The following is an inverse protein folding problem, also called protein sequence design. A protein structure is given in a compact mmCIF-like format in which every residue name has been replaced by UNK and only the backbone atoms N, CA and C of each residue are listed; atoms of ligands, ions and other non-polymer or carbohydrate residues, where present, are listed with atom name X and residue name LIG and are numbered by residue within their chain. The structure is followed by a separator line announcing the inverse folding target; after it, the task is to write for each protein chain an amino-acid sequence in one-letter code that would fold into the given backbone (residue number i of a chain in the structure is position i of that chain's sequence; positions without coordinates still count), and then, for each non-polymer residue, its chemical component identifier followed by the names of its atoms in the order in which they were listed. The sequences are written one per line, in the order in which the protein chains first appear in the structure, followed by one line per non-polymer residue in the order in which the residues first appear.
data_IF_319123682653
#
_entry.id   IF_319123682653
#
_cell.length_a   1.000
_cell.length_b   1.000
_cell.length_c   1.000
_cell.angle_alpha   90.00
_cell.angle_beta   90.00
_cell.angle_gamma   90.00
#
_symmetry.space_group_name_H-M   'P 1'
#
loop_
_entity.id
_entity.type
_entity.pdbx_description
1 polymer ?
#
# COMPACT_ATOMS: atom_id res chain seq x y z
N UNK A 1 -4.27 -10.00 11.71
CA UNK A 1 -3.13 -9.06 11.79
C UNK A 1 -3.51 -8.27 10.28
N UNK A 2 -2.97 -7.30 10.36
CA UNK A 2 -2.84 -6.30 9.27
C UNK A 2 -1.56 -7.25 8.76
N UNK A 3 -1.61 -7.08 7.51
CA UNK A 3 0.11 -7.46 6.19
C UNK A 3 0.44 -6.80 5.78
N UNK A 4 2.24 -6.56 5.41
CA UNK A 4 2.70 -5.49 4.52
C UNK A 4 2.61 -6.26 3.42
N UNK A 5 2.51 -5.51 2.37
CA UNK A 5 2.66 -5.76 0.66
C UNK A 5 3.08 -5.47 0.41
N UNK A 6 4.45 -6.06 -0.77
CA UNK A 6 5.08 -5.50 -1.23
C UNK A 6 3.79 -5.26 -2.70
N UNK A 7 4.17 -4.24 -3.69
CA UNK A 7 3.60 -3.90 -4.77
C UNK A 7 4.36 -2.75 -5.67
N UNK A 8 4.13 -3.36 -7.05
CA UNK A 8 4.67 -2.93 -8.25
C UNK A 8 3.95 -2.31 -9.11
N UNK A 9 3.93 -0.57 -9.26
CA UNK A 9 3.46 0.06 -9.97
C UNK A 9 3.76 -0.23 -11.07
N UNK A 10 2.39 0.26 -12.41
CA UNK A 10 2.22 0.91 -13.14
C UNK A 10 3.97 1.14 -14.20
N UNK A 11 4.69 1.95 -13.33
CA UNK A 11 5.96 2.93 -13.51
C UNK A 11 7.08 2.02 -13.32
N UNK A 12 7.10 0.77 -13.02
CA UNK A 12 8.25 -0.21 -12.45
C UNK A 12 8.68 0.02 -10.76
N UNK A 13 8.03 1.26 -10.38
CA UNK A 13 8.62 1.80 -8.85
C UNK A 13 7.86 0.62 -8.43
N UNK A 14 8.71 0.60 -6.88
CA UNK A 14 7.86 -0.80 -5.62
C UNK A 14 7.86 -0.29 -4.39
N UNK A 15 6.78 -0.44 -3.62
CA UNK A 15 6.77 0.00 -3.03
C UNK A 15 6.03 -1.05 -1.74
N UNK A 16 6.22 -0.85 -0.32
CA UNK A 16 5.93 -1.67 0.77
C UNK A 16 4.58 -0.61 1.48
N UNK A 17 2.92 -1.42 1.39
CA UNK A 17 2.12 -0.31 1.79
C UNK A 17 1.39 -1.46 2.81
N UNK A 18 -0.14 -1.20 3.39
CA UNK A 18 -0.69 -1.97 4.04
C UNK A 18 -1.64 -3.00 3.36
N UNK A 19 -2.41 -4.14 3.89
CA UNK A 19 -3.41 -4.97 3.09
C UNK A 19 -4.09 -3.88 3.20
N UNK A 20 -4.14 -3.31 4.12
CA UNK A 20 -5.93 -2.46 4.10
C UNK A 20 -5.80 -1.44 2.97
N UNK A 21 -4.67 -0.92 2.23
CA UNK A 21 -4.59 0.06 1.26
C UNK A 21 -4.82 -0.51 0.17
N UNK A 22 -5.23 -1.50 0.05
CA UNK A 22 -5.39 -2.62 -1.11
C UNK A 22 -7.32 -2.42 -1.39
N UNK A 23 -7.12 -1.81 -2.60
CA UNK A 23 -9.03 -2.39 -2.45
C UNK A 23 -9.21 -3.83 -3.05
N UNK A 24 -10.92 -3.90 -2.50
CA UNK A 24 -11.27 -5.05 -2.22
C UNK A 24 -11.89 -5.75 -3.12
N UNK A 25 -12.21 -5.35 -4.06
CA UNK A 25 -12.65 -5.60 -5.61
C UNK A 25 -11.94 -7.37 -5.55
N UNK A 26 -12.19 -8.49 -5.43
CA UNK A 26 -11.54 -9.57 -5.61
C UNK A 26 -11.25 -10.23 -7.16
N UNK A 27 -11.27 -9.76 -8.01
CA UNK A 27 -10.91 -10.00 -9.38
C UNK A 27 -9.91 -8.77 -10.01
N UNK A 28 -9.80 -7.36 -9.08
CA UNK A 28 -8.84 -6.12 -8.87
C UNK A 28 -8.36 -5.71 -7.88
N UNK A 29 -7.14 -6.59 -7.63
CA UNK A 29 -6.13 -5.79 -6.40
C UNK A 29 -4.95 -4.88 -7.55
N UNK A 30 -5.66 -4.25 -8.39
CA UNK A 30 -5.20 -3.10 -9.56
C UNK A 30 -4.60 -2.14 -8.68
N UNK A 31 -5.32 -1.68 -7.63
CA UNK A 31 -5.29 -0.14 -7.07
C UNK A 31 -4.82 -0.04 -5.69
N UNK A 32 -3.70 0.46 -5.11
CA UNK A 32 -3.69 0.83 -3.84
C UNK A 32 -4.15 2.29 -3.43
N UNK A 33 -4.83 2.63 -2.63
CA UNK A 33 -5.08 3.93 -1.96
C UNK A 33 -3.65 4.45 -1.53
N UNK A 34 -3.26 5.46 -1.43
CA UNK A 34 -2.22 6.08 -1.11
C UNK A 34 -2.07 7.61 -0.69
N UNK A 35 -1.73 7.43 0.48
CA UNK A 35 -1.70 9.15 1.60
C UNK A 35 -1.08 10.59 0.98
N UNK A 36 -1.90 11.34 1.46
CA UNK A 36 -1.13 12.74 0.42
C UNK A 36 -0.14 13.23 1.35
N UNK A 37 0.56 12.35 1.54
CA UNK A 37 1.96 12.72 2.60
C UNK A 37 3.24 12.81 1.53
N UNK A 38 3.99 13.93 1.45
CA UNK A 38 5.13 14.37 0.68
C UNK A 38 6.28 13.82 1.08
N UNK A 39 5.86 13.26 2.74
CA UNK A 39 7.12 12.98 2.81
C UNK A 39 7.61 11.20 3.31
N UNK A 40 8.68 10.94 2.86
CA UNK A 40 8.44 9.49 3.09
C UNK A 40 9.14 8.89 4.38
N UNK A 41 9.00 9.30 5.36
CA UNK A 41 9.20 9.17 7.24
C UNK A 41 7.12 9.15 7.44
N UNK A 42 6.35 10.15 6.99
CA UNK A 42 4.99 9.82 7.48
C UNK A 42 4.64 8.80 6.65
N UNK A 43 5.00 8.49 5.43
CA UNK A 43 4.53 7.26 4.77
C UNK A 43 4.65 6.11 5.17
N UNK A 44 6.07 6.14 5.78
CA UNK A 44 6.71 5.00 6.58
C UNK A 44 5.85 4.58 8.28
N UNK A 45 5.73 5.77 8.55
CA UNK A 45 5.11 5.70 9.50
C UNK A 45 3.35 5.06 9.52
N UNK A 46 2.93 5.33 8.13
CA UNK A 46 1.52 5.83 8.27
C UNK A 46 1.34 3.88 7.80
N UNK A 47 2.66 3.16 6.76
CA UNK A 47 2.26 1.96 6.94
C UNK A 47 2.30 1.02 7.91
N UNK A 48 3.37 1.08 8.97
CA UNK A 48 3.91 0.26 10.16
C UNK A 48 2.68 0.42 11.00
N UNK A 49 1.57 1.91 11.08
CA UNK A 49 0.45 1.61 11.64
C UNK A 49 -0.47 0.79 11.15
N UNK A 50 -0.38 0.41 9.78
CA UNK A 50 -1.69 0.10 8.85
C UNK A 50 -2.87 1.29 9.34
N UNK A 51 -2.60 2.34 8.73
CA UNK A 51 -3.61 3.55 9.07
C UNK A 51 -5.02 2.89 7.81
N UNK A 52 -5.85 3.15 8.44
CA UNK A 52 -7.11 3.30 7.81
C UNK A 52 -6.89 4.19 6.06
N UNK A 53 -7.43 3.71 5.32
CA UNK A 53 -7.41 4.89 4.00
C UNK A 53 -8.49 6.04 3.59
N UNK A 54 -8.29 6.73 3.77
CA UNK A 54 -9.45 8.01 4.06
C UNK A 54 -9.75 8.74 2.57
N UNK A 55 -11.21 9.52 2.69
CA UNK A 55 -11.24 9.81 1.53
C UNK A 55 -10.79 10.55 0.56
N UNK A 56 -9.75 11.47 1.38
CA UNK A 56 -8.61 12.57 0.57
C UNK A 56 -7.13 11.17 -0.36
N UNK A 57 -7.10 10.18 0.04
CA UNK A 57 -6.05 9.46 -0.58
C UNK A 57 -6.45 8.99 -2.08
N UNK A 58 -5.66 9.00 -2.86
CA UNK A 58 -5.27 8.87 -4.01
C UNK A 58 -5.32 7.41 -4.99
N UNK A 59 -6.27 6.88 -5.79
CA UNK A 59 -6.15 5.71 -5.89
C UNK A 59 -5.10 5.67 -6.97
N UNK A 60 -4.15 4.26 -6.89
CA UNK A 60 -2.80 4.09 -7.40
C UNK A 60 -3.08 3.12 -8.71
N UNK A 61 -2.67 3.28 -9.63
CA UNK A 61 -3.08 1.78 -10.43
C UNK A 61 -1.79 0.95 -9.86
N UNK A 62 -1.73 -0.52 -9.66
CA UNK A 62 -0.68 -1.09 -9.07
C UNK A 62 -0.69 -2.76 -10.52
N UNK A 63 0.26 -2.61 -10.80
CA UNK A 63 0.34 -3.92 -11.71
C UNK A 63 0.55 -4.98 -11.57
N UNK A 64 1.36 -5.14 -10.48
CA UNK A 64 0.66 -6.44 -9.42
C UNK A 64 1.63 -6.46 -7.79
N UNK A 65 1.07 -7.37 -7.15
CA UNK A 65 1.26 -7.94 -5.63
C UNK A 65 2.35 -8.47 -5.50
N UNK A 66 3.43 -8.10 -5.02
CA UNK A 66 4.68 -9.22 -5.19
C UNK A 66 4.78 -10.25 -4.27
N UNK A 67 4.73 -9.81 -2.80
CA UNK A 67 5.08 -10.19 -1.63
C UNK A 67 3.77 -9.69 -0.92
N UNK A 68 3.16 -10.80 0.10
CA UNK A 68 2.58 -10.28 1.51
C UNK A 68 3.59 -11.04 2.78
N UNK A 69 3.75 -10.24 3.69
CA UNK A 69 4.23 -10.77 4.99
C UNK A 69 3.50 -9.81 6.14
N UNK A 70 3.65 -10.60 7.50
CA UNK A 70 2.63 -10.82 8.23
C UNK A 70 3.65 -9.63 9.64
N UNK A 71 5.22 -9.46 9.37
CA UNK A 71 5.97 -9.00 10.00
C UNK A 71 6.64 -7.60 8.92
N UNK A 72 7.22 -6.99 9.67
CA UNK A 72 7.75 -5.87 8.64
C UNK A 72 9.71 -6.13 9.40
N UNK A 73 10.45 -6.49 8.55
CA UNK A 73 11.54 -6.32 9.28
C UNK A 73 12.58 -5.23 8.58
N UNK A 74 13.16 -4.48 9.78
CA UNK A 74 14.16 -3.16 9.50
C UNK A 74 15.46 -3.71 8.53
#
# INVERSE_FOLDING_TARGET
MSKYIVVAFQTNEVAVVSEKWLTTDADERKNVLWPPYKSTSKINMAVRQHLEPEDSWLSCGIRRVMYSAGKFIE
#
